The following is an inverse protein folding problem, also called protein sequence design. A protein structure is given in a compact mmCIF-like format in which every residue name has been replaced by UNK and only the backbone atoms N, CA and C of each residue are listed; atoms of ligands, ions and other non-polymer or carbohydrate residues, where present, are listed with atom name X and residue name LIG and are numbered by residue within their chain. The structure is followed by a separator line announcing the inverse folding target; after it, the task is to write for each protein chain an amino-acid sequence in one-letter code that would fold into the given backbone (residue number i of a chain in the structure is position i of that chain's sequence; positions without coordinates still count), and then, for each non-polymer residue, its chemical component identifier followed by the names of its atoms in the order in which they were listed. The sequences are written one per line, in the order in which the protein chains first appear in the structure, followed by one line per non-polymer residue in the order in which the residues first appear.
data_IF_989567378060
#
_entry.id   IF_989567378060
#
_cell.length_a   1.000
_cell.length_b   1.000
_cell.length_c   1.000
_cell.angle_alpha   90.00
_cell.angle_beta   90.00
_cell.angle_gamma   90.00
#
_symmetry.space_group_name_H-M   'P 1'
#
loop_
_entity.id
_entity.type
_entity.pdbx_description
1 polymer ?
#
# COMPACT_ATOMS: atom_id res chain seq x y z
N UNK A 1 -2.58 10.56 -11.68
CA UNK A 1 -1.35 9.72 -10.58
C UNK A 1 0.02 9.49 -11.37
N UNK A 2 0.73 9.09 -10.84
CA UNK A 2 2.09 9.07 -12.15
C UNK A 2 1.97 7.07 -11.99
N UNK A 3 2.54 6.53 -13.26
CA UNK A 3 2.06 5.03 -13.36
C UNK A 3 4.40 4.63 -13.61
N UNK A 4 5.15 5.63 -13.36
CA UNK A 4 6.40 5.35 -13.44
C UNK A 4 7.07 6.73 -12.54
N UNK A 5 8.16 6.14 -12.01
CA UNK A 5 8.75 7.41 -10.96
C UNK A 5 9.80 7.99 -11.77
N UNK A 6 9.89 8.37 -13.18
CA UNK A 6 10.35 9.54 -14.09
C UNK A 6 8.95 10.54 -13.49
N UNK A 7 8.18 9.88 -14.34
CA UNK A 7 6.89 11.35 -13.86
C UNK A 7 6.67 11.86 -12.62
N UNK A 8 7.20 11.35 -11.25
CA UNK A 8 7.03 11.96 -10.15
C UNK A 8 8.19 13.14 -10.05
N UNK A 9 9.77 13.25 -10.90
CA UNK A 9 9.88 14.39 -10.74
C UNK A 9 9.56 15.40 -11.71
N UNK A 10 8.52 15.36 -12.56
CA UNK A 10 7.49 16.56 -13.29
C UNK A 10 6.58 17.02 -12.03
N UNK A 11 5.87 16.01 -11.26
CA UNK A 11 5.09 16.73 -10.38
C UNK A 11 5.59 17.44 -8.90
N UNK A 12 6.94 17.21 -8.62
CA UNK A 12 7.91 17.80 -7.53
C UNK A 12 8.62 19.02 -7.83
N UNK A 13 9.24 18.76 -9.60
CA UNK A 13 9.46 20.04 -9.67
C UNK A 13 8.71 21.52 -9.98
N UNK A 14 7.22 20.85 -10.11
CA UNK A 14 6.36 22.10 -10.55
C UNK A 14 5.41 22.22 -9.22
N UNK A 15 5.42 21.59 -8.22
CA UNK A 15 5.59 21.78 -6.58
C UNK A 15 6.71 22.88 -6.13
N UNK A 16 7.56 22.71 -6.64
CA UNK A 16 8.79 23.43 -5.98
C UNK A 16 8.78 24.90 -6.86
N UNK A 17 8.53 25.01 -7.89
CA UNK A 17 8.73 26.23 -8.95
C UNK A 17 7.17 27.23 -8.56
N UNK A 18 6.24 26.32 -8.54
CA UNK A 18 4.73 27.12 -8.33
C UNK A 18 4.77 27.33 -6.86
N UNK A 19 5.21 27.03 -5.93
CA UNK A 19 4.71 26.94 -4.42
C UNK A 19 3.57 26.29 -4.17
N UNK A 20 2.83 25.69 -5.00
CA UNK A 20 1.59 25.37 -4.35
C UNK A 20 1.78 24.30 -3.83
N UNK A 21 0.36 24.17 -2.85
CA UNK A 21 0.11 23.16 -1.92
C UNK A 21 -0.25 21.66 -3.00
N UNK A 22 0.58 20.76 -3.05
CA UNK A 22 0.53 19.03 -3.70
C UNK A 22 0.51 18.50 -2.46
N UNK A 23 -0.86 17.94 -2.53
CA UNK A 23 -1.29 16.67 -1.08
C UNK A 23 -1.67 15.45 -1.83
N UNK A 24 -0.83 14.24 -1.44
CA UNK A 24 -0.90 12.99 -1.97
C UNK A 24 -1.86 12.18 -0.71
N UNK A 25 -3.05 11.58 -1.50
CA UNK A 25 -4.27 11.01 -0.53
C UNK A 25 -3.98 9.71 0.31
N UNK A 26 -2.52 9.91 0.79
CA UNK A 26 -2.34 8.70 1.16
C UNK A 26 -2.87 8.54 3.06
N UNK A 27 -4.26 8.36 3.05
CA UNK A 27 -4.38 8.50 4.60
C UNK A 27 -3.81 7.97 5.54
N UNK A 28 -3.33 6.70 5.77
CA UNK A 28 -2.58 6.19 6.99
C UNK A 28 -1.12 7.25 7.27
N UNK A 29 -1.33 8.23 6.68
CA UNK A 29 -0.54 9.32 7.56
C UNK A 29 -0.85 9.74 8.78
N UNK A 30 -2.67 10.25 8.56
CA UNK A 30 -3.76 10.88 9.95
C UNK A 30 -3.92 10.04 10.35
N UNK A 31 -3.84 8.73 10.51
CA UNK A 31 -4.30 7.28 11.66
C UNK A 31 -3.57 7.51 12.36
N UNK A 32 -4.96 7.76 13.62
CA UNK A 32 -4.69 7.70 15.08
C UNK A 32 -3.73 6.79 15.58
N UNK A 33 -4.13 5.25 15.34
CA UNK A 33 -2.97 4.26 15.68
C UNK A 33 -1.86 4.59 14.79
N UNK A 34 -1.44 4.53 14.12
CA UNK A 34 -0.26 5.16 13.39
C UNK A 34 0.38 6.39 13.86
N UNK A 35 0.04 7.59 14.47
CA UNK A 35 0.46 8.58 14.79
C UNK A 35 0.79 8.31 16.42
N UNK A 36 -0.33 7.51 17.03
CA UNK A 36 0.52 6.69 18.39
C UNK A 36 1.65 6.05 18.24
N UNK A 37 1.34 4.89 17.34
CA UNK A 37 2.86 3.84 17.46
C UNK A 37 3.90 5.05 17.17
N UNK A 38 3.92 5.89 16.38
CA UNK A 38 5.16 6.67 16.12
C UNK A 38 5.70 7.24 17.89
N UNK A 39 4.66 8.25 18.40
CA UNK A 39 5.05 8.45 20.12
C UNK A 39 5.41 7.27 20.37
N UNK A 40 5.05 6.14 20.77
CA UNK A 40 5.44 4.82 21.72
C UNK A 40 6.51 4.35 21.15
N UNK A 41 7.39 4.37 19.87
CA UNK A 41 8.39 3.65 19.50
C UNK A 41 9.10 5.17 19.42
N UNK A 42 9.41 6.06 19.54
CA UNK A 42 9.86 7.38 20.09
C UNK A 42 10.31 7.12 21.50
N UNK A 43 9.66 6.62 22.68
CA UNK A 43 9.99 6.25 23.79
C UNK A 43 10.73 5.34 24.12
N UNK A 44 11.13 4.69 23.08
CA UNK A 44 12.03 3.44 23.21
C UNK A 44 11.27 2.19 24.13
N UNK A 45 10.19 2.12 24.36
CA UNK A 45 9.26 1.09 25.10
C UNK A 45 9.36 -0.62 24.19
N UNK A 46 9.83 -0.53 22.68
CA UNK A 46 10.21 -1.83 22.56
C UNK A 46 11.57 -2.24 22.24
N UNK A 47 12.92 -0.98 22.59
CA UNK A 47 13.98 -1.42 22.62
C UNK A 47 14.20 -0.75 21.19
N UNK A 48 15.09 -1.53 20.53
CA UNK A 48 15.87 -1.25 19.53
C UNK A 48 14.93 -1.84 18.20
N UNK A 49 14.02 -1.12 17.19
CA UNK A 49 13.54 -1.90 16.27
C UNK A 49 14.19 -2.66 15.35
N UNK A 50 13.79 -4.03 15.05
CA UNK A 50 14.61 -5.09 14.30
C UNK A 50 13.72 -5.25 13.11
N UNK A 51 12.43 -5.52 13.37
CA UNK A 51 11.54 -5.98 12.19
C UNK A 51 10.15 -5.17 12.05
N UNK A 52 9.46 -5.07 10.58
CA UNK A 52 8.00 -4.97 10.43
C UNK A 52 7.16 -5.68 10.13
N UNK A 53 6.39 -6.42 10.42
CA UNK A 53 5.49 -7.24 9.49
C UNK A 53 4.45 -6.20 9.34
N UNK A 54 3.80 -6.16 8.02
CA UNK A 54 2.41 -5.55 7.55
C UNK A 54 2.06 -6.28 6.57
N UNK A 55 0.36 -6.47 6.60
CA UNK A 55 -0.21 -6.84 6.10
C UNK A 55 -1.56 -6.50 5.31
N UNK A 56 -2.61 -7.18 4.31
CA UNK A 56 -3.60 -6.33 4.16
C UNK A 56 -4.26 -7.63 3.56
N UNK A 57 -5.08 -8.30 4.07
CA UNK A 57 -5.34 -9.49 3.54
C UNK A 57 -7.11 -9.28 3.59
N UNK A 58 -7.60 -9.97 2.52
CA UNK A 58 -9.45 -9.71 2.32
C UNK A 58 -9.32 -10.73 1.21
N UNK A 59 -10.91 -11.11 0.59
CA UNK A 59 -11.14 -11.58 -0.51
C UNK A 59 -12.53 -11.72 -0.83
N UNK A 60 -13.36 -10.39 -0.42
CA UNK A 60 -14.59 -10.63 -0.84
C UNK A 60 -14.61 -9.54 -2.16
N UNK A 61 -15.39 -9.82 -2.85
CA UNK A 61 -15.19 -8.75 -4.27
C UNK A 61 -15.27 -7.59 -4.47
N UNK A 62 -15.65 -6.90 -3.50
CA UNK A 62 -15.67 -5.10 -3.25
C UNK A 62 -13.77 -5.30 -2.96
N UNK A 63 -14.02 -6.23 -1.61
CA UNK A 63 -11.97 -5.72 -1.78
C UNK A 63 -10.93 -6.44 -3.16
N UNK A 64 -11.49 -6.74 -3.62
CA UNK A 64 -10.87 -7.66 -4.75
C UNK A 64 -10.83 -6.08 -6.09
N UNK A 65 -11.75 -5.33 -5.78
CA UNK A 65 -12.08 -4.13 -7.28
C UNK A 65 -13.33 -4.97 -8.22
N UNK A 66 -13.67 -5.92 -7.83
CA UNK A 66 -14.97 -6.33 -8.35
C UNK A 66 -15.98 -5.77 -8.08
N UNK A 67 -15.85 -4.15 -8.46
CA UNK A 67 -17.31 -3.23 -8.55
C UNK A 67 -18.11 -3.24 -9.33
N UNK A 68 -19.54 -2.91 -8.86
CA UNK A 68 -20.60 -3.38 -9.53
C UNK A 68 -20.71 -2.12 -10.67
N UNK A 69 -20.78 -2.51 -12.46
CA UNK A 69 -21.27 -2.12 -13.51
C UNK A 69 -22.49 -1.34 -13.53
N UNK A 70 -23.05 -0.14 -13.72
CA UNK A 70 -23.64 0.65 -14.49
C UNK A 70 -24.10 -0.11 -15.59
N UNK A 71 -25.69 -0.27 -15.57
CA UNK A 71 -26.27 -1.02 -16.44
C UNK A 71 -26.24 -0.08 -18.10
N UNK A 72 -26.38 1.47 -17.86
CA UNK A 72 -26.30 2.29 -18.94
C UNK A 72 -24.82 2.53 -19.06
N UNK A 73 -24.10 1.92 -18.75
CA UNK A 73 -22.20 2.19 -19.23
C UNK A 73 -22.20 1.63 -21.00
N UNK A 74 -21.72 2.67 -21.56
CA UNK A 74 -21.77 2.25 -23.06
C UNK A 74 -20.17 3.32 -23.45
N UNK A 75 -20.32 3.25 -24.56
CA UNK A 75 -19.17 4.15 -25.38
C UNK A 75 -19.53 5.74 -25.65
N UNK A 76 -21.24 5.52 -25.43
CA UNK A 76 -22.12 6.77 -25.08
C UNK A 76 -22.02 8.06 -24.23
N UNK A 77 -22.07 6.87 -23.29
CA UNK A 77 -22.23 7.61 -22.08
C UNK A 77 -20.72 7.78 -21.29
N UNK A 78 -19.21 7.33 -21.50
CA UNK A 78 -18.55 6.61 -21.10
C UNK A 78 -17.20 7.83 -21.83
N UNK A 79 -16.38 8.60 -22.18
CA UNK A 79 -15.38 8.78 -22.97
C UNK A 79 -14.76 8.02 -22.73
N UNK A 80 -14.26 7.13 -23.05
CA UNK A 80 -13.34 5.85 -22.69
C UNK A 80 -11.94 6.21 -23.35
N UNK A 81 -12.11 7.36 -24.51
CA UNK A 81 -10.67 7.71 -25.31
C UNK A 81 -9.62 8.55 -24.10
N UNK A 82 -10.66 9.44 -24.06
CA UNK A 82 -10.04 10.14 -22.45
C UNK A 82 -9.36 9.59 -21.73
N UNK A 83 -10.07 8.50 -20.94
CA UNK A 83 -9.94 7.31 -20.13
C UNK A 83 -8.33 6.40 -20.45
N UNK A 84 -8.29 6.65 -21.42
CA UNK A 84 -7.27 5.31 -22.31
C UNK A 84 -5.50 6.44 -22.06
N UNK A 85 -6.51 7.91 -22.22
CA UNK A 85 -4.91 8.66 -21.96
C UNK A 85 -3.96 7.83 -23.02
N UNK A 86 -2.43 7.78 -22.42
CA UNK A 86 -1.05 7.09 -23.12
C UNK A 86 -1.01 5.81 -23.06
N UNK A 87 -2.30 4.80 -22.51
CA UNK A 87 -2.56 3.43 -22.88
C UNK A 87 -2.75 3.11 -24.05
N UNK A 88 -2.80 1.86 -24.25
CA UNK A 88 -3.03 1.23 -25.61
C UNK A 88 -4.42 1.47 -25.89
N UNK A 89 -4.57 1.70 -27.33
CA UNK A 89 -6.21 1.95 -27.30
C UNK A 89 -6.62 0.69 -27.73
N UNK A 90 -7.60 0.50 -26.99
CA UNK A 90 -8.67 -1.04 -27.40
C UNK A 90 -10.17 -0.99 -27.32
N UNK A 91 -11.33 -1.25 -28.25
CA UNK A 91 -12.21 -0.92 -27.99
C UNK A 91 -13.05 -0.76 -26.34
N UNK A 92 -13.98 -0.22 -26.84
CA UNK A 92 -14.83 -0.04 -25.16
C UNK A 92 -14.96 -1.30 -24.37
N UNK A 93 -14.94 -1.27 -22.92
CA UNK A 93 -15.11 -2.33 -22.43
C UNK A 93 -15.39 -1.46 -20.76
N UNK A 94 -16.67 -1.56 -20.58
CA UNK A 94 -17.09 -1.16 -19.51
C UNK A 94 -16.41 -1.74 -18.16
N UNK A 95 -15.73 -2.95 -18.53
CA UNK A 95 -15.09 -3.79 -17.22
C UNK A 95 -13.61 -2.72 -17.05
N UNK A 96 -13.31 -2.73 -17.70
CA UNK A 96 -11.57 -1.77 -17.72
C UNK A 96 -11.80 -0.70 -17.61
N UNK A 97 -12.60 0.28 -17.50
CA UNK A 97 -13.08 1.63 -16.88
C UNK A 97 -13.49 1.29 -15.46
N UNK A 98 -14.21 0.49 -15.23
CA UNK A 98 -15.14 0.82 -14.05
C UNK A 98 -14.29 -0.28 -12.79
N UNK A 99 -13.18 -1.01 -13.25
CA UNK A 99 -12.42 -2.04 -12.50
C UNK A 99 -11.05 -2.03 -12.61
N UNK A 100 -10.31 -0.77 -13.39
CA UNK A 100 -9.53 -0.08 -14.25
C UNK A 100 -8.11 -0.52 -13.40
N UNK A 101 -8.02 -0.99 -12.03
CA UNK A 101 -7.16 -1.79 -11.12
C UNK A 101 -6.81 -3.08 -11.31
N UNK A 102 -7.76 -3.60 -11.66
CA UNK A 102 -7.49 -4.63 -12.32
C UNK A 102 -6.30 -5.30 -13.38
N UNK A 103 -6.08 -4.00 -14.21
CA UNK A 103 -5.21 -3.51 -15.28
C UNK A 103 -3.91 -2.80 -15.48
N UNK A 104 -2.94 -3.85 -15.29
CA UNK A 104 -1.69 -2.70 -15.28
C UNK A 104 -1.20 -2.02 -16.17
N UNK A 105 -2.42 -1.67 -17.19
CA UNK A 105 -2.50 -0.91 -18.39
C UNK A 105 -3.05 0.92 -17.81
N UNK A 106 -3.30 0.65 -16.69
CA UNK A 106 -4.41 1.79 -16.05
C UNK A 106 -4.04 1.61 -14.55
N UNK A 107 -3.17 1.45 -13.78
CA UNK A 107 -2.94 1.03 -12.34
C UNK A 107 -1.44 0.12 -12.04
N UNK A 108 -1.60 0.51 -11.04
CA UNK A 108 -0.05 -0.58 -10.47
C UNK A 108 -0.50 -1.40 -9.70
N UNK A 109 -1.69 -2.54 -9.79
CA UNK A 109 -2.11 -3.70 -9.17
C UNK A 109 -2.06 -3.61 -7.50
N UNK A 110 -2.41 -4.56 -6.77
CA UNK A 110 -1.91 -4.53 -5.47
C UNK A 110 -0.98 -4.06 -4.89
N UNK A 111 0.30 -3.89 -5.88
CA UNK A 111 1.25 -3.50 -4.72
C UNK A 111 0.97 -2.12 -4.89
N UNK A 112 0.80 -1.12 -6.00
CA UNK A 112 0.80 0.41 -5.73
C UNK A 112 -0.48 1.26 -5.12
N UNK A 113 -1.38 0.15 -5.02
CA UNK A 113 -3.00 0.62 -4.76
C UNK A 113 -2.95 0.28 -2.81
N UNK A 114 -2.08 -0.81 -2.36
CA UNK A 114 -2.62 -1.37 -0.94
C UNK A 114 -1.26 -0.89 -0.24
N UNK A 115 -0.36 -1.76 -1.09
CA UNK A 115 1.27 -2.00 0.31
C UNK A 115 1.63 -0.30 0.35
N UNK A 116 1.08 0.23 -0.80
CA UNK A 116 1.49 1.72 -0.41
C UNK A 116 0.89 2.56 0.71
N UNK A 117 -0.42 2.20 1.29
CA UNK A 117 -0.95 2.24 2.82
C UNK A 117 0.11 1.96 3.79
N UNK A 118 0.47 0.69 3.86
CA UNK A 118 1.28 0.11 4.43
C UNK A 118 2.64 0.46 4.70
N UNK A 119 3.10 1.00 3.18
CA UNK A 119 4.69 1.79 3.16
C UNK A 119 4.28 3.14 3.92
N UNK A 120 3.20 3.68 3.61
CA UNK A 120 3.04 5.07 4.40
C UNK A 120 3.24 4.94 5.74
N UNK A 121 2.11 4.15 6.62
CA UNK A 121 2.47 3.82 7.87
C UNK A 121 3.72 3.57 8.47
N UNK A 122 4.57 2.55 8.15
CA UNK A 122 5.76 2.35 8.37
C UNK A 122 6.25 3.91 8.35
N UNK A 123 6.84 4.74 7.00
CA UNK A 123 7.29 5.38 7.11
C UNK A 123 7.42 6.46 7.96
N UNK A 124 5.71 7.17 8.35
CA UNK A 124 5.49 7.73 9.32
C UNK A 124 6.08 7.68 10.34
N UNK A 125 5.58 6.22 10.88
CA UNK A 125 6.49 6.18 12.50
C UNK A 125 7.66 5.48 12.60
N UNK A 126 8.81 5.31 11.58
CA UNK A 126 9.88 5.55 11.69
C UNK A 126 11.07 6.19 11.16
N UNK A 127 10.25 7.17 9.92
CA UNK A 127 11.19 8.54 9.54
C UNK A 127 12.02 7.68 8.00
N UNK A 128 11.52 6.93 8.16
CA UNK A 128 12.03 6.00 6.94
C UNK A 128 11.72 6.23 5.50
N UNK A 129 12.57 6.75 4.41
CA UNK A 129 12.06 7.32 2.90
C UNK A 129 11.76 6.22 1.49
N UNK A 130 12.54 4.71 1.94
CA UNK A 130 12.46 3.50 1.59
C UNK A 130 13.15 2.80 1.94
N UNK A 131 13.32 1.42 1.25
CA UNK A 131 14.45 0.10 1.42
C UNK A 131 15.61 0.12 0.14
N UNK A 132 16.28 -0.25 0.80
CA UNK A 132 17.92 -0.22 0.09
C UNK A 132 17.37 -1.56 -1.04
N UNK A 133 16.69 -2.76 -0.69
CA UNK A 133 16.58 -3.81 -1.55
C UNK A 133 14.93 -4.26 -1.17
N UNK A 134 14.05 -4.74 -2.20
CA UNK A 134 13.33 -5.65 -2.38
C UNK A 134 13.53 -7.07 -2.83
N UNK A 135 13.16 -7.48 -2.39
CA UNK A 135 12.78 -9.22 -2.79
C UNK A 135 11.28 -9.28 -3.12
N UNK A 136 10.49 -9.81 -3.93
CA UNK A 136 9.18 -10.16 -3.62
C UNK A 136 9.02 -11.02 -4.61
N UNK A 137 7.75 -11.95 -4.41
CA UNK A 137 6.95 -12.65 -5.21
C UNK A 137 5.25 -12.38 -5.36
N UNK A 138 4.65 -12.88 -6.70
CA UNK A 138 3.54 -12.65 -6.42
C UNK A 138 2.69 -13.32 -7.50
N UNK A 139 1.30 -13.68 -7.62
CA UNK A 139 0.75 -14.63 -8.47
C UNK A 139 -0.74 -13.86 -8.48
N UNK A 140 -1.28 -14.79 -9.07
CA UNK A 140 -2.47 -14.83 -9.47
C UNK A 140 -3.63 -15.68 -9.39
N UNK A 141 -4.03 -16.11 -8.52
CA UNK A 141 -4.44 -17.53 -7.63
C UNK A 141 -6.20 -17.77 -7.74
N UNK A 142 -7.06 -16.72 -7.28
CA UNK A 142 -8.48 -16.81 -7.58
C UNK A 142 -8.89 -16.01 -8.00
N UNK A 143 -8.78 -14.51 -8.27
CA UNK A 143 -9.48 -13.51 -9.01
C UNK A 143 -9.06 -13.53 -10.68
N UNK A 144 -9.39 -14.74 -11.45
CA UNK A 144 -9.48 -15.31 -12.40
C UNK A 144 -10.41 -14.86 -13.52
N UNK A 145 -10.46 -13.36 -13.19
CA UNK A 145 -11.98 -12.50 -14.12
C UNK A 145 -11.45 -11.66 -15.28
N UNK A 146 -10.50 -12.20 -15.90
CA UNK A 146 -9.87 -11.31 -17.13
C UNK A 146 -8.72 -10.42 -16.43
N UNK A 147 -8.19 -10.20 -15.65
CA UNK A 147 -7.80 -9.23 -14.32
C UNK A 147 -5.91 -9.74 -14.99
N UNK A 148 -5.45 -9.11 -15.45
CA UNK A 148 -3.17 -8.91 -15.39
C UNK A 148 -3.00 -8.57 -13.90
N UNK A 149 -3.61 -7.66 -13.09
CA UNK A 149 -3.11 -7.69 -11.66
C UNK A 149 -3.09 -8.77 -10.76
N UNK A 150 -2.02 -9.14 -9.85
CA UNK A 150 -1.87 -10.55 -8.98
C UNK A 150 -2.88 -10.23 -7.76
N UNK A 151 -3.22 -11.00 -7.42
CA UNK A 151 -4.00 -10.98 -5.97
C UNK A 151 -3.11 -11.91 -4.79
N UNK A 152 -2.40 -12.18 -5.07
CA UNK A 152 -1.50 -12.50 -3.78
C UNK A 152 0.31 -11.86 -4.21
N UNK A 153 0.73 -10.88 -3.07
CA UNK A 153 1.92 -10.12 -2.72
C UNK A 153 2.59 -10.76 -1.80
N UNK A 154 4.06 -11.17 -1.61
CA UNK A 154 4.56 -11.36 -0.51
C UNK A 154 6.09 -10.69 -0.49
N UNK A 155 6.21 -10.01 -0.06
CA UNK A 155 7.87 -9.01 -0.40
C UNK A 155 8.55 -8.68 0.94
N UNK A 156 10.12 -9.07 0.88
CA UNK A 156 10.15 -8.65 2.19
C UNK A 156 11.59 -7.51 1.94
N UNK A 157 12.02 -6.71 2.69
CA UNK A 157 12.48 -5.11 2.42
C UNK A 157 13.48 -5.01 3.10
N UNK A 158 14.92 -4.70 3.11
CA UNK A 158 15.87 -4.29 3.35
C UNK A 158 16.16 -2.46 4.30
N UNK A 159 15.82 -2.04 4.94
CA UNK A 159 16.30 -0.81 5.32
C UNK A 159 17.27 -0.64 5.96
N UNK A 160 18.16 0.06 5.53
CA UNK A 160 19.87 0.28 6.43
C UNK A 160 19.55 1.32 6.88
N UNK A 161 20.74 1.66 8.13
CA UNK A 161 20.87 2.85 9.19
C UNK A 161 20.82 4.00 8.49
N UNK A 162 20.08 4.95 9.14
CA UNK A 162 19.95 6.40 9.19
C UNK A 162 20.27 7.12 10.12
N UNK A 163 19.87 8.55 9.62
CA UNK A 163 20.06 9.30 11.27
C UNK A 163 18.66 9.61 11.95
N UNK A 164 17.79 9.02 11.33
CA UNK A 164 16.60 8.66 11.88
C UNK A 164 16.06 7.35 12.95
N UNK A 165 17.12 6.54 12.00
CA UNK A 165 16.28 4.73 12.89
C UNK A 165 17.66 3.95 12.47
N UNK A 166 17.82 3.26 13.24
CA UNK A 166 19.13 2.09 12.79
C UNK A 166 17.93 0.96 11.93
N UNK A 167 18.39 -0.24 11.26
CA UNK A 167 18.67 -1.09 10.02
C UNK A 167 17.76 -1.63 10.60
N UNK A 168 17.00 -1.93 9.69
CA UNK A 168 15.10 -3.55 10.41
C UNK A 168 15.20 -3.37 8.75
N UNK A 169 14.52 -5.09 8.97
CA UNK A 169 13.26 -5.29 7.72
C UNK A 169 12.28 -5.57 7.82
N UNK A 170 11.59 -5.23 6.73
CA UNK A 170 9.88 -5.09 6.33
C UNK A 170 9.72 -6.55 5.91
N UNK A 171 8.77 -7.42 6.41
CA UNK A 171 7.91 -8.22 6.03
C UNK A 171 6.57 -7.76 5.41
N UNK A 172 5.78 -7.59 4.09
CA UNK A 172 4.62 -7.19 3.84
C UNK A 172 4.15 -8.09 3.16
N UNK A 173 2.85 -8.53 2.95
CA UNK A 173 1.97 -9.12 2.11
C UNK A 173 0.68 -8.39 1.86
N UNK A 174 -0.02 -8.92 0.46
CA UNK A 174 -0.90 -8.81 -0.23
C UNK A 174 -1.68 -9.83 -0.30
N UNK A 175 -2.91 -10.08 0.18
CA UNK A 175 -3.72 -11.19 0.27
C UNK A 175 -5.36 -11.32 -0.63
N UNK A 176 -5.62 -11.80 -1.47
CA UNK A 176 -6.95 -11.42 -1.60
C UNK A 176 -7.40 -11.90 -1.87
N UNK A 177 -7.16 -13.08 -1.53
CA UNK A 177 -7.59 -14.57 -1.80
C UNK A 177 -7.77 -15.61 -0.08
N UNK A 178 -7.82 -14.56 0.94
CA UNK A 178 -7.44 -14.64 2.20
C UNK A 178 -9.34 -15.65 2.38
N UNK A 179 -9.00 -16.72 2.90
CA UNK A 179 -9.84 -18.25 3.41
C UNK A 179 -10.83 -17.67 4.81
N UNK A 180 -10.77 -16.04 5.18
CA UNK A 180 -11.36 -16.06 6.04
C UNK A 180 -12.10 -14.71 5.37
N UNK A 181 -12.18 -14.22 4.55
CA UNK A 181 -12.89 -12.94 4.03
C UNK A 181 -12.76 -11.64 4.28
N UNK A 182 -12.22 -11.61 5.86
CA UNK A 182 -12.06 -10.57 5.78
C UNK A 182 -10.68 -10.44 7.14
N UNK A 183 -9.51 -10.86 6.30
CA UNK A 183 -8.57 -10.74 6.81
C UNK A 183 -7.90 -9.03 7.54
N UNK A 184 -6.60 -9.42 8.51
CA UNK A 184 -6.17 -8.56 9.02
C UNK A 184 -5.94 -6.99 8.40
N UNK A 185 -5.35 -5.61 8.53
CA UNK A 185 -5.09 -4.88 7.68
C UNK A 185 -4.23 -4.35 9.16
N UNK A 186 -2.92 -4.35 8.67
CA UNK A 186 -2.21 -3.21 9.62
C UNK A 186 -0.74 -3.17 9.63
N UNK A 187 -0.25 -2.77 10.56
CA UNK A 187 1.34 -3.37 10.93
C UNK A 187 1.87 -3.30 12.73
N UNK A 188 2.73 -4.46 12.67
CA UNK A 188 3.41 -4.65 13.76
C UNK A 188 4.29 -4.27 13.79
N UNK A 189 5.12 -3.38 14.47
CA UNK A 189 6.50 -3.30 14.71
C UNK A 189 7.02 -4.21 15.87
N UNK A 190 8.16 -4.77 15.74
CA UNK A 190 8.83 -5.85 16.46
C UNK A 190 10.31 -5.24 16.73
N UNK A 191 10.54 -4.61 18.36
CA UNK A 191 11.87 -4.47 18.62
C UNK A 191 12.16 -5.33 19.37
N UNK A 192 13.22 -5.02 19.97
CA UNK A 192 14.33 -6.07 21.33
C UNK A 192 13.54 -5.71 22.41
N UNK A 193 12.38 -5.54 22.72
CA UNK A 193 11.87 -5.33 24.25
C UNK A 193 10.78 -5.20 24.14
N UNK A 194 10.50 -5.98 22.64
CA UNK A 194 8.16 -5.66 22.94
C UNK A 194 8.09 -5.52 21.40
N UNK A 195 6.96 -5.02 21.25
CA UNK A 195 6.09 -5.05 19.82
C UNK A 195 5.02 -3.90 20.10
N UNK A 196 4.57 -3.22 19.03
CA UNK A 196 3.45 -2.62 18.67
C UNK A 196 2.80 -2.86 17.69
N UNK A 197 1.48 -3.33 17.64
CA UNK A 197 0.68 -3.93 16.73
C UNK A 197 -0.93 -2.44 16.71
N UNK A 198 -0.72 -2.01 15.23
CA UNK A 198 -1.46 -0.81 15.33
C UNK A 198 -2.24 -2.03 13.50
N UNK A 199 -3.74 -1.67 14.07
CA UNK A 199 -4.69 -2.04 13.43
C UNK A 199 -5.73 -1.04 13.15
N UNK A 200 -5.60 -0.23 12.06
CA UNK A 200 -6.76 0.33 11.62
C UNK A 200 -5.87 1.96 12.99
N UNK A 201 -7.02 1.89 13.46
CA UNK A 201 -6.86 3.07 14.95
C UNK A 201 -6.48 2.32 16.56
N UNK A 202 -6.91 1.06 16.18
CA UNK A 202 -6.12 0.38 17.30
C UNK A 202 -4.75 0.47 17.42
N UNK A 203 -3.93 -0.02 19.06
CA UNK A 203 -2.75 -0.06 18.97
C UNK A 203 -2.78 -0.88 20.91
N UNK A 204 -1.76 -1.93 20.31
CA UNK A 204 -1.61 -2.50 21.18
C UNK A 204 -0.27 -2.67 21.53
N UNK A 205 0.48 -2.70 22.34
CA UNK A 205 1.61 -2.23 23.18
C UNK A 205 2.30 -3.50 24.38
N UNK A 206 3.17 -4.48 23.62
CA UNK A 206 3.44 -5.49 24.64
C UNK A 206 5.09 -5.45 24.61
N UNK A 207 5.63 -4.99 25.82
CA UNK A 207 6.87 -5.55 26.38
C UNK A 207 7.22 -6.70 27.16
N UNK A 208 8.61 -7.41 26.59
CA UNK A 208 9.17 -8.30 27.31
C UNK A 208 9.27 -7.98 28.57
N UNK A 209 8.60 -8.59 29.80
CA UNK A 209 9.26 -8.81 30.87
C UNK A 209 10.60 -9.36 31.01
N UNK A 210 11.83 -9.01 30.82
CA UNK A 210 12.76 -9.50 31.48
C UNK A 210 13.37 -10.27 32.79
N UNK A 211 13.29 -11.50 33.06
CA UNK A 211 13.12 -12.14 34.36
C UNK A 211 14.77 -11.83 34.93
#
# INVERSE_FOLDING_TARGET
MIQKIEQGWGVINAQKETGKVFQVGSQMASSVGILEAKRVLATGAIGELTMVESFCDRSDARGAWNYSIPTDASAETIDFDTFLGAAPKVPFEAKRFFRWRNYGAYGTGAAGDLIVHLLTGIHTVTGAVGPEKIMSIADLKLWKDGRDSFDIINAVMNYKTTEKHNAFHVVTRVNLTDGEGKGPFGIKLIGTEGVIESFGNDLVVKTLKRR
#
